data_IF_768414156663
#
_entry.id   IF_768414156663
#
_cell.length_a   1.000
_cell.length_b   1.000
_cell.length_c   1.000
_cell.angle_alpha   90.00
_cell.angle_beta   90.00
_cell.angle_gamma   90.00
#
_symmetry.space_group_name_H-M   'P 1'
#
loop_
_entity.id
_entity.type
_entity.pdbx_description
1 polymer ?
#
# COMPACT_ATOMS: atom_id res chain seq x y z
N UNK A 1 -18.72 -0.86 9.20
CA UNK A 1 -18.96 -2.42 8.52
C UNK A 1 -17.42 -2.78 8.88
N UNK A 2 -16.18 -2.51 8.19
CA UNK A 2 -15.30 -3.28 9.17
C UNK A 2 -14.76 -3.05 9.78
N UNK A 3 -14.77 -1.40 10.51
CA UNK A 3 -14.15 -0.86 11.74
C UNK A 3 -15.36 -1.17 12.58
N UNK A 4 -16.62 -1.69 12.73
CA UNK A 4 -17.10 -1.67 13.34
C UNK A 4 -17.27 -2.77 14.04
N UNK A 5 -17.09 -4.10 13.67
CA UNK A 5 -17.00 -5.14 13.60
C UNK A 5 -15.69 -6.18 13.26
N UNK A 6 -14.58 -5.99 13.77
CA UNK A 6 -13.49 -5.92 12.65
C UNK A 6 -13.25 -7.85 12.63
N UNK A 7 -13.66 -8.60 13.75
CA UNK A 7 -13.57 -9.85 13.87
C UNK A 7 -14.11 -10.56 12.43
N UNK A 8 -15.79 -10.36 12.65
CA UNK A 8 -16.48 -10.63 11.71
C UNK A 8 -16.39 -10.32 9.97
N UNK A 9 -15.44 -8.99 9.78
CA UNK A 9 -15.51 -8.22 8.52
C UNK A 9 -14.29 -7.91 7.92
N UNK A 10 -13.36 -8.45 9.09
CA UNK A 10 -11.99 -8.00 8.14
C UNK A 10 -11.51 -9.20 6.81
N UNK A 11 -11.67 -10.70 6.76
CA UNK A 11 -11.37 -11.46 5.82
C UNK A 11 -12.22 -10.83 4.65
N UNK A 12 -13.49 -10.78 4.76
CA UNK A 12 -14.14 -10.14 3.57
C UNK A 12 -13.70 -8.53 2.81
N UNK A 13 -13.39 -7.61 4.03
CA UNK A 13 -12.94 -6.64 3.60
C UNK A 13 -11.53 -6.85 2.76
N UNK A 14 -10.43 -7.61 3.51
CA UNK A 14 -9.55 -7.74 2.65
C UNK A 14 -9.28 -8.42 1.41
N UNK A 15 -10.25 -9.01 1.32
CA UNK A 15 -10.71 -9.73 -0.02
C UNK A 15 -11.40 -8.78 -1.08
N UNK A 16 -12.46 -8.46 -0.48
CA UNK A 16 -13.32 -7.36 -1.40
C UNK A 16 -12.03 -6.34 -2.03
N UNK A 17 -11.01 -5.70 -1.24
CA UNK A 17 -10.20 -4.54 -0.93
C UNK A 17 -8.89 -4.97 -2.08
N UNK A 18 -8.76 -6.47 -2.39
CA UNK A 18 -7.51 -6.76 -2.99
C UNK A 18 -8.07 -7.08 -4.33
N UNK A 19 -9.15 -7.59 -4.44
CA UNK A 19 -9.55 -7.74 -5.75
C UNK A 19 -10.39 -6.67 -6.76
N UNK A 20 -10.74 -5.56 -5.79
CA UNK A 20 -11.21 -4.93 -6.46
C UNK A 20 -9.45 -3.82 -6.91
N UNK A 21 -8.68 -3.85 -6.06
CA UNK A 21 -7.02 -3.38 -6.68
C UNK A 21 -6.55 -4.44 -7.85
N UNK A 22 -6.74 -6.00 -7.70
CA UNK A 22 -6.50 -6.44 -8.83
C UNK A 22 -7.01 -6.11 -10.27
N UNK A 23 -8.37 -6.09 -10.01
CA UNK A 23 -9.59 -5.28 -11.33
C UNK A 23 -9.01 -4.08 -11.94
N UNK A 24 -7.97 -3.13 -10.70
CA UNK A 24 -7.32 -2.08 -11.41
C UNK A 24 -6.56 -2.09 -12.05
N UNK A 25 -5.36 -2.56 -11.38
CA UNK A 25 -4.25 -3.06 -12.15
C UNK A 25 -4.45 -3.82 -12.93
N UNK A 26 -4.88 -4.63 -13.57
CA UNK A 26 -5.64 -5.78 -14.77
C UNK A 26 -6.08 -4.75 -16.04
N UNK A 27 -6.66 -4.00 -15.49
CA UNK A 27 -7.11 -2.46 -16.95
C UNK A 27 -6.08 -2.14 -17.58
N UNK A 28 -6.30 -2.51 -18.99
CA UNK A 28 -5.12 -1.80 -19.72
C UNK A 28 -4.87 -0.51 -19.56
N UNK A 29 -3.54 0.31 -19.99
CA UNK A 29 -3.36 1.16 -19.69
C UNK A 29 -3.98 2.10 -20.58
N UNK A 30 -4.60 3.44 -19.68
CA UNK A 30 -5.03 4.43 -20.38
C UNK A 30 -4.39 4.75 -21.61
N UNK A 31 -5.34 5.16 -22.96
CA UNK A 31 -5.01 5.48 -24.37
C UNK A 31 -3.62 6.66 -24.32
N UNK A 32 -3.75 7.74 -23.34
CA UNK A 32 -3.01 8.81 -23.33
C UNK A 32 -1.76 8.55 -22.38
N UNK A 33 -1.11 6.95 -22.02
CA UNK A 33 -0.34 6.82 -21.38
C UNK A 33 0.36 6.26 -22.65
N UNK A 34 -0.44 5.24 -23.38
CA UNK A 34 0.09 4.71 -24.71
C UNK A 34 0.64 5.40 -25.99
N UNK A 35 0.36 6.91 -26.00
CA UNK A 35 0.66 7.79 -26.83
C UNK A 35 1.63 8.43 -25.93
N UNK A 36 1.89 8.71 -25.01
CA UNK A 36 3.04 9.62 -24.12
C UNK A 36 4.22 9.78 -24.99
N UNK A 37 4.60 10.99 -25.12
CA UNK A 37 5.72 11.22 -25.76
C UNK A 37 6.86 10.74 -24.57
N UNK A 38 8.01 9.57 -24.14
CA UNK A 38 8.66 9.19 -22.89
C UNK A 38 8.40 8.09 -22.85
N UNK A 39 9.18 7.95 -21.76
CA UNK A 39 8.61 6.14 -20.82
C UNK A 39 7.51 6.21 -20.42
N UNK A 40 6.80 5.20 -20.93
CA UNK A 40 4.99 5.44 -19.64
C UNK A 40 5.14 5.03 -18.34
N UNK A 41 4.91 5.81 -17.75
CA UNK A 41 4.66 5.67 -16.11
C UNK A 41 3.35 5.20 -15.44
N UNK A 42 3.26 4.11 -15.21
CA UNK A 42 1.63 4.05 -14.89
C UNK A 42 1.96 3.71 -13.03
N UNK A 43 1.21 4.97 -12.48
CA UNK A 43 0.65 5.22 -10.90
C UNK A 43 -0.26 4.30 -10.24
N UNK A 44 -0.06 3.65 -8.88
CA UNK A 44 -0.77 2.98 -7.97
C UNK A 44 -0.67 3.09 -7.02
N UNK A 45 -2.16 3.63 -6.46
CA UNK A 45 -2.24 4.03 -4.82
C UNK A 45 -2.32 2.66 -4.19
N UNK A 46 -1.21 2.29 -4.02
CA UNK A 46 -0.88 1.09 -2.90
C UNK A 46 -1.05 -0.32 -4.17
N UNK A 47 -0.74 -0.97 -3.62
CA UNK A 47 -0.88 -2.46 -4.73
C UNK A 47 -1.32 -3.80 -3.56
N UNK A 48 -1.21 -4.80 -4.03
CA UNK A 48 -1.92 -6.18 -3.84
C UNK A 48 -0.84 -6.52 -3.19
N UNK A 49 0.21 -6.19 -3.35
CA UNK A 49 1.19 -6.66 -1.79
C UNK A 49 1.07 -5.72 -1.05
N UNK A 50 0.61 -4.54 -1.07
CA UNK A 50 0.28 -3.68 0.39
C UNK A 50 -1.33 -4.13 1.16
N UNK A 51 -2.43 -5.00 0.61
CA UNK A 51 -2.91 -5.50 1.10
C UNK A 51 -2.91 -6.86 1.52
N UNK A 52 -1.80 -7.48 1.32
CA UNK A 52 -1.54 -8.57 1.87
C UNK A 52 -0.27 -8.12 3.25
N UNK A 53 0.62 -7.45 2.87
CA UNK A 53 1.76 -7.46 3.77
C UNK A 53 1.73 -6.42 4.80
N UNK A 54 0.86 -5.53 4.80
CA UNK A 54 0.60 -5.05 5.43
C UNK A 54 -0.79 -4.88 6.06
N UNK A 55 -2.12 -4.72 5.32
CA UNK A 55 -3.36 -4.79 5.74
C UNK A 55 -3.79 -5.78 6.36
N UNK A 56 -3.64 -7.14 5.44
CA UNK A 56 -4.55 -8.88 5.96
C UNK A 56 -3.68 -9.26 6.98
N UNK A 57 -2.03 -9.25 6.87
CA UNK A 57 -0.96 -9.55 7.96
C UNK A 57 -1.38 -8.72 9.14
N UNK A 58 -1.22 -7.21 9.35
CA UNK A 58 -2.07 -6.80 10.62
C UNK A 58 -3.36 -7.46 11.21
N UNK A 59 -4.39 -7.73 10.26
CA UNK A 59 -5.80 -8.06 10.48
C UNK A 59 -5.47 -9.22 11.46
N UNK A 60 -4.79 -10.07 10.93
CA UNK A 60 -4.41 -11.46 11.19
C UNK A 60 -3.52 -11.29 12.95
N UNK A 61 -2.31 -10.39 12.84
CA UNK A 61 -1.60 -10.26 14.06
C UNK A 61 -2.41 -9.92 15.20
N UNK A 62 -3.81 -9.23 14.74
CA UNK A 62 -4.55 -8.75 15.86
C UNK A 62 -5.85 -9.64 15.93
N UNK A 63 -5.86 -11.15 15.58
CA UNK A 63 -6.77 -12.12 15.51
C UNK A 63 -7.88 -11.34 14.93
N UNK A 64 -8.19 -10.27 14.26
CA UNK A 64 -9.80 -10.53 13.20
C UNK A 64 -9.99 -10.95 12.29
N UNK A 65 -8.68 -12.14 11.57
CA UNK A 65 -8.78 -12.58 10.64
C UNK A 65 -8.32 -14.07 11.27
N UNK A 66 -8.54 -14.98 11.24
CA UNK A 66 -8.34 -16.27 12.02
C UNK A 66 -7.24 -17.11 11.05
N UNK A 67 -6.38 -18.72 11.33
CA UNK A 67 -6.01 -18.67 10.91
C UNK A 67 -6.00 -19.31 9.37
N UNK A 68 -7.69 -20.23 9.51
CA UNK A 68 -8.02 -20.62 8.37
C UNK A 68 -8.69 -19.77 7.24
N UNK A 69 -9.10 -18.56 7.85
CA UNK A 69 -9.06 -17.21 7.32
C UNK A 69 -7.74 -17.12 6.43
N UNK A 70 -6.61 -16.73 7.40
CA UNK A 70 -5.91 -16.20 6.83
C UNK A 70 -4.48 -17.43 5.59
N UNK A 71 -4.85 -18.67 5.97
CA UNK A 71 -4.68 -19.79 5.18
C UNK A 71 -5.28 -19.58 3.88
N UNK A 72 -6.61 -19.59 3.84
CA UNK A 72 -7.73 -19.08 2.57
C UNK A 72 -6.81 -17.75 1.86
N UNK A 73 -6.59 -16.60 2.27
CA UNK A 73 -6.35 -15.21 2.35
C UNK A 73 -5.09 -15.62 1.51
N UNK A 74 -4.19 -15.98 2.27
CA UNK A 74 -2.54 -16.59 1.51
C UNK A 74 -2.60 -17.39 0.28
N UNK A 75 -3.62 -18.53 -0.03
CA UNK A 75 -3.51 -19.44 -1.32
C UNK A 75 -3.58 -18.70 -2.16
N UNK A 76 -5.54 -17.98 -1.98
CA UNK A 76 -5.89 -17.34 -3.50
C UNK A 76 -5.22 -15.98 -3.52
N UNK A 77 -4.77 -15.05 -3.22
CA UNK A 77 -3.63 -14.33 -3.24
C UNK A 77 -2.36 -14.73 -4.05
N UNK A 78 -1.60 -15.78 -3.53
CA UNK A 78 -0.56 -16.36 -4.03
C UNK A 78 -1.15 -17.03 -5.61
N UNK A 79 -1.88 -17.80 -5.51
CA UNK A 79 -1.92 -18.14 -6.90
C UNK A 79 -3.07 -17.07 -8.18
N UNK A 80 -3.40 -15.55 -7.25
CA UNK A 80 -3.69 -14.39 -8.49
C UNK A 80 -2.24 -13.76 -8.83
N UNK A 81 -1.36 -13.90 -7.77
CA UNK A 81 -0.18 -13.00 -8.24
C UNK A 81 0.31 -13.67 -9.09
N UNK A 82 0.49 -14.75 -9.15
CA UNK A 82 1.66 -15.67 -9.84
C UNK A 82 0.64 -15.99 -11.24
N UNK A 83 -0.89 -16.37 -11.45
CA UNK A 83 -1.48 -16.72 -12.31
C UNK A 83 -1.62 -15.13 -13.28
N UNK A 84 -1.82 -13.62 -12.88
CA UNK A 84 -1.16 -12.52 -13.67
C UNK A 84 -0.42 -12.00 -13.84
N UNK A 85 1.15 -12.40 -13.00
CA UNK A 85 2.35 -12.95 -13.16
C UNK A 85 2.73 -11.00 -13.63
N UNK A 86 3.64 -10.59 -14.96
CA UNK A 86 3.69 -9.35 -15.16
C UNK A 86 2.92 -8.28 -14.95
N UNK A 87 1.87 -8.62 -15.14
CA UNK A 87 0.94 -7.62 -15.41
C UNK A 87 0.72 -6.74 -13.58
N UNK A 88 1.04 -7.54 -12.75
CA UNK A 88 0.81 -6.90 -11.48
C UNK A 88 2.23 -6.55 -10.63
N UNK A 89 3.28 -6.84 -11.32
CA UNK A 89 4.86 -6.55 -11.14
C UNK A 89 4.89 -5.08 -10.45
N UNK A 90 6.07 -4.99 -9.91
CA UNK A 90 6.02 -3.40 -9.98
C UNK A 90 7.57 -2.80 -9.88
N UNK A 91 7.86 -1.95 -10.41
CA UNK A 91 9.56 -1.82 -10.93
C UNK A 91 10.06 -0.51 -9.49
N UNK A 92 8.94 -0.61 -9.24
CA UNK A 92 9.38 0.45 -8.39
C UNK A 92 8.40 1.01 -6.72
N UNK A 93 8.45 1.02 -5.95
CA UNK A 93 7.78 1.72 -4.96
C UNK A 93 7.91 2.84 -4.46
N UNK A 94 6.83 4.15 -4.34
CA UNK A 94 7.30 5.23 -3.47
C UNK A 94 6.52 4.68 -2.14
N UNK A 95 7.33 5.04 -0.76
CA UNK A 95 7.19 5.22 0.36
C UNK A 95 6.27 6.23 0.79
N UNK A 96 5.55 7.16 1.36
CA UNK A 96 5.36 8.14 1.63
C UNK A 96 5.33 7.69 3.50
N UNK A 97 6.59 8.01 3.93
CA UNK A 97 6.71 7.71 5.74
C UNK A 97 6.20 8.85 6.43
N UNK A 98 5.27 8.99 7.31
CA UNK A 98 5.00 9.73 8.37
C UNK A 98 4.62 9.09 9.56
N UNK A 99 4.83 9.79 10.71
CA UNK A 99 4.97 9.08 12.20
C UNK A 99 3.44 9.48 12.40
N UNK A 100 2.41 7.96 12.78
CA UNK A 100 1.62 7.62 13.42
C UNK A 100 0.57 9.14 13.75
N UNK A 101 1.20 9.74 14.60
CA UNK A 101 0.39 10.97 15.02
C UNK A 101 -0.30 11.56 14.09
N UNK A 102 1.48 12.12 13.13
CA UNK A 102 1.09 12.76 11.90
C UNK A 102 0.08 12.54 11.04
N UNK A 103 -0.37 11.00 10.91
CA UNK A 103 -1.40 10.56 10.34
C UNK A 103 -2.76 10.66 10.89
N UNK A 104 -2.68 10.61 12.49
CA UNK A 104 -3.71 11.03 13.26
C UNK A 104 -4.48 11.96 12.78
N UNK A 105 -3.69 13.23 13.14
CA UNK A 105 -3.86 14.70 12.38
C UNK A 105 -4.73 14.90 11.51
N UNK A 106 -4.29 14.40 10.61
CA UNK A 106 -4.74 14.22 8.89
C UNK A 106 -6.24 13.45 8.64
N UNK A 107 -5.87 12.00 9.62
CA UNK A 107 -7.39 11.43 9.37
C UNK A 107 -8.65 12.45 10.25
N UNK A 108 -8.57 13.15 11.46
CA UNK A 108 -9.18 13.79 11.96
C UNK A 108 -9.67 15.13 11.33
N UNK A 109 -9.13 15.89 10.47
CA UNK A 109 -8.47 16.77 9.85
C UNK A 109 -9.99 16.16 8.73
N UNK A 110 -9.61 15.07 7.73
CA UNK A 110 -10.20 14.93 6.45
C UNK A 110 -11.72 14.33 6.82
N UNK A 111 -12.04 14.06 8.41
CA UNK A 111 -13.05 14.16 9.24
C UNK A 111 -14.05 12.96 8.16
N UNK A 112 -13.34 11.85 7.44
CA UNK A 112 -14.51 10.54 6.69
C UNK A 112 -15.20 9.45 8.11
N UNK A 113 -16.69 9.65 8.33
CA UNK A 113 -17.00 9.15 9.17
C UNK A 113 -16.84 7.64 9.38
N UNK A 114 -16.06 6.73 8.65
CA UNK A 114 -15.73 5.55 8.84
C UNK A 114 -14.85 5.33 9.32
N UNK A 115 -13.81 6.09 9.75
CA UNK A 115 -12.11 6.29 10.26
C UNK A 115 -12.26 7.24 11.54
N UNK A 116 -13.87 7.77 11.69
CA UNK A 116 -13.71 8.22 13.24
C UNK A 116 -13.60 7.10 14.74
N UNK A 117 -13.60 5.88 14.36
CA UNK A 117 -13.29 4.95 15.58
C UNK A 117 -12.01 4.43 15.13
N UNK A 118 -11.11 5.02 14.51
CA UNK A 118 -9.51 4.70 14.62
C UNK A 118 -8.89 5.17 15.29
N UNK A 119 -7.61 4.28 15.93
CA UNK A 119 -7.12 4.69 17.41
C UNK A 119 -5.81 4.61 16.73
N UNK A 120 -4.86 5.54 17.64
CA UNK A 120 -3.32 5.75 17.23
C UNK A 120 -2.89 4.53 17.26
N UNK A 121 -2.70 3.45 18.70
CA UNK A 121 -2.05 2.03 18.61
C UNK A 121 -2.48 1.30 17.27
N UNK A 122 -3.94 1.55 16.29
CA UNK A 122 -3.81 0.74 15.39
C UNK A 122 -2.88 1.83 13.92
N UNK A 123 -2.85 2.78 13.68
CA UNK A 123 -2.13 3.22 12.99
C UNK A 123 -0.37 3.01 13.39
N UNK A 124 -0.08 2.89 14.97
CA UNK A 124 1.01 2.08 14.95
C UNK A 124 1.26 0.88 14.55
N UNK A 125 0.84 0.23 14.70
CA UNK A 125 0.34 -1.22 13.91
C UNK A 125 1.08 -1.28 12.29
N UNK A 126 0.03 -0.67 11.99
CA UNK A 126 0.59 -0.12 10.49
C UNK A 126 1.24 0.55 9.88
N UNK A 127 1.72 1.08 10.81
CA UNK A 127 3.49 2.09 10.47
C UNK A 127 4.13 0.84 10.66
N UNK A 128 4.64 -0.12 11.81
CA UNK A 128 5.58 -1.19 11.90
C UNK A 128 5.44 -2.21 10.60
N UNK A 129 4.10 -2.50 10.09
CA UNK A 129 4.36 -3.22 9.28
C UNK A 129 4.82 -2.50 8.18
N UNK A 130 4.64 -1.40 7.50
CA UNK A 130 5.24 -0.81 6.66
C UNK A 130 7.11 -0.37 6.95
N UNK A 131 7.17 -0.51 8.05
CA UNK A 131 8.87 -0.26 8.27
C UNK A 131 9.02 -1.58 8.13
N UNK A 132 8.78 -2.73 8.77
CA UNK A 132 9.28 -4.12 8.31
C UNK A 132 9.42 -4.36 7.07
N UNK A 133 8.78 -3.94 6.23
CA UNK A 133 8.35 -4.52 4.87
C UNK A 133 10.03 -3.27 3.71
N UNK A 134 9.09 -2.32 4.10
CA UNK A 134 9.77 -0.85 3.04
C UNK A 134 11.35 -0.74 3.81
N UNK A 135 11.65 -0.32 5.10
CA UNK A 135 12.79 -0.20 5.38
C UNK A 135 13.81 -1.60 5.77
N UNK A 136 13.14 -2.47 7.16
CA UNK A 136 13.55 -3.33 7.50
C UNK A 136 14.24 -4.08 6.76
N UNK A 137 13.34 -4.58 5.72
CA UNK A 137 13.25 -5.67 4.54
C UNK A 137 13.14 -7.29 5.92
N UNK A 138 12.33 -6.99 7.24
CA UNK A 138 12.38 -8.40 7.88
C UNK A 138 10.86 -8.96 7.77
N UNK A 139 10.12 -8.08 6.99
CA UNK A 139 8.97 -9.11 6.41
C UNK A 139 8.78 -10.30 5.58
N UNK A 140 8.61 -11.50 6.41
CA UNK A 140 8.98 -12.36 4.85
C UNK A 140 7.78 -12.20 3.47
N UNK A 141 8.63 -12.19 2.59
CA UNK A 141 7.95 -12.30 1.31
C UNK A 141 8.29 -13.95 0.59
N UNK A 142 6.61 -13.87 -0.07
CA UNK A 142 6.55 -14.72 -1.07
C UNK A 142 6.79 -14.68 -2.19
N UNK A 143 6.98 -13.76 -2.37
CA UNK A 143 7.63 -13.39 -4.37
C UNK A 143 9.01 -12.53 -3.93
N UNK A 144 9.86 -13.25 -5.00
CA UNK A 144 11.62 -12.70 -5.30
C UNK A 144 11.37 -11.51 -5.60
N UNK A 145 10.75 -11.25 -6.45
CA UNK A 145 10.97 -9.97 -7.61
C UNK A 145 11.01 -8.97 -6.23
N UNK A 146 9.85 -9.21 -5.65
CA UNK A 146 9.33 -7.90 -4.38
C UNK A 146 10.42 -7.83 -3.78
N UNK A 147 11.54 -8.51 -3.09
CA UNK A 147 12.64 -8.03 -2.61
C UNK A 147 13.76 -7.23 -2.97
N UNK A 148 13.81 -7.08 -4.29
CA UNK A 148 14.91 -6.51 -4.85
C UNK A 148 13.91 -4.89 -6.15
N UNK A 149 13.00 -4.74 -5.31
CA UNK A 149 12.05 -3.49 -5.88
C UNK A 149 12.65 -2.27 -5.25
N UNK A 150 13.11 -1.14 -6.13
CA UNK A 150 13.75 -0.73 -5.38
C UNK A 150 12.70 0.56 -4.55
N UNK A 151 12.98 1.42 -3.22
CA UNK A 151 11.84 1.84 -2.68
C UNK A 151 12.35 3.33 -2.30
N UNK A 152 11.66 4.66 -2.90
CA UNK A 152 11.91 5.78 -2.45
C UNK A 152 11.11 6.01 -1.55
N UNK A 153 11.59 6.60 -0.49
CA UNK A 153 11.17 6.92 0.98
C UNK A 153 11.05 8.64 0.67
N UNK A 154 9.81 8.93 0.98
CA UNK A 154 9.80 10.31 1.14
C UNK A 154 9.31 10.72 2.27
N UNK A 155 9.86 11.64 3.02
CA UNK A 155 9.38 12.51 4.45
C UNK A 155 8.27 13.28 4.63
N UNK A 156 7.03 12.17 4.39
CA UNK A 156 5.34 12.83 4.72
C UNK A 156 5.43 13.26 5.63
N UNK A 157 6.31 13.79 6.75
CA UNK A 157 6.10 14.21 7.96
C UNK A 157 5.90 15.99 7.66
N UNK A 158 6.62 16.30 6.75
CA UNK A 158 6.52 17.48 6.35
C UNK A 158 5.29 18.31 5.24
N UNK A 159 5.35 19.23 5.73
CA UNK A 159 4.19 20.07 5.12
C UNK A 159 4.08 20.31 3.46
N UNK A 160 3.18 19.97 2.84
CA UNK A 160 3.62 19.46 1.25
C UNK A 160 2.65 20.40 0.04
N UNK A 161 1.54 20.76 1.21
CA UNK A 161 0.05 21.27 0.27
C UNK A 161 0.28 22.55 0.43
N UNK A 162 1.44 23.62 1.52
CA UNK A 162 1.37 24.92 1.70
C UNK A 162 2.58 25.80 1.27
N UNK A 163 3.87 24.34 1.74
CA UNK A 163 5.18 24.68 1.07
C UNK A 163 5.75 24.24 -0.39
N UNK A 164 5.74 24.95 -0.90
CA UNK A 164 6.17 24.63 -2.61
C UNK A 164 7.74 24.36 -2.63
N UNK A 165 8.58 24.82 -1.49
CA UNK A 165 10.03 24.37 -1.54
C UNK A 165 9.62 22.65 -1.40
N UNK A 166 9.36 21.88 -0.17
CA UNK A 166 8.80 20.85 0.07
C UNK A 166 8.11 19.82 -0.86
N UNK A 167 6.81 20.92 -1.65
CA UNK A 167 6.73 20.07 -3.25
C UNK A 167 7.50 20.00 -4.37
N UNK A 168 8.82 20.88 -4.62
CA UNK A 168 9.06 21.10 -5.37
C UNK A 168 10.67 19.97 -4.96
N UNK A 169 11.09 19.50 -3.99
CA UNK A 169 11.95 18.67 -3.57
C UNK A 169 11.55 17.12 -3.62
N UNK A 170 10.27 16.76 -3.75
CA UNK A 170 9.51 15.81 -3.82
C UNK A 170 9.03 15.10 -5.55
N UNK A 171 8.53 16.16 -6.23
CA UNK A 171 8.63 15.96 -7.30
C UNK A 171 9.67 15.92 -8.14
N UNK A 172 11.37 16.39 -7.79
CA UNK A 172 12.45 16.24 -8.04
C UNK A 172 12.55 14.74 -7.84
N UNK A 173 13.11 14.59 -6.22
CA UNK A 173 13.43 13.27 -5.93
C UNK A 173 12.41 12.12 -6.95
N UNK A 174 10.87 12.22 -6.79
CA UNK A 174 10.35 11.57 -7.96
C UNK A 174 10.80 11.16 -9.56
N UNK A 175 10.95 12.03 -9.58
CA UNK A 175 11.75 12.65 -11.16
C UNK A 175 12.95 11.66 -11.18
N UNK A 176 13.71 11.73 -10.61
CA UNK A 176 15.00 11.24 -10.19
C UNK A 176 15.01 10.03 -9.88
N UNK A 177 13.66 9.20 -9.09
CA UNK A 177 13.84 7.65 -8.98
C UNK A 177 13.12 7.07 -9.83
N UNK A 178 12.14 7.75 -10.95
CA UNK A 178 11.46 7.21 -12.53
C UNK A 178 12.61 7.43 -13.73
N UNK A 179 13.90 8.27 -13.17
CA UNK A 179 14.79 8.09 -14.37
C UNK A 179 15.79 6.93 -13.92
N UNK A 180 15.57 6.30 -12.85
CA UNK A 180 16.72 5.33 -12.29
C UNK A 180 16.26 3.95 -12.45
N UNK A 181 14.74 3.78 -12.66
CA UNK A 181 14.33 2.38 -13.20
C UNK A 181 14.74 1.98 -14.14
#
# INVERSE_FOLDING_TARGET
MMYQDPQRWSYTFQTNSCMSRMRTQLQPPPARLLRAKGVPVQVFERSVYSDRYVFALNMFELGCINSTEWAVYQDWHSFLVEQFGRQVELEGIIYLRAPPQKCMERLGQRGRMEEKGVQLDYLEKLHTQHERWLIDKSTKLHFERLTWVPVLVLDASLEFEEDPKVRAKFITQVKDFFSGL
#
